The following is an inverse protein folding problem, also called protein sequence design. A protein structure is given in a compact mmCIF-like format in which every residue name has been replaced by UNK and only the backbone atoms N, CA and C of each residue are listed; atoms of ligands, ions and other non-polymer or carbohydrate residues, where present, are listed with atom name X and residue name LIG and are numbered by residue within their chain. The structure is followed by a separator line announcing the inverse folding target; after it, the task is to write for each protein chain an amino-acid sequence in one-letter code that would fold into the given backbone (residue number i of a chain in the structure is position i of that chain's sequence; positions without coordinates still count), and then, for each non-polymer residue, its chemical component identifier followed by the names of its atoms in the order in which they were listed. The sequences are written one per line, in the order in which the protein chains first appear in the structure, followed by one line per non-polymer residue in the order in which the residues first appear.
data_IF_885441648691
#
_entry.id   IF_885441648691
#
_cell.length_a   1.000
_cell.length_b   1.000
_cell.length_c   1.000
_cell.angle_alpha   90.00
_cell.angle_beta   90.00
_cell.angle_gamma   90.00
#
_symmetry.space_group_name_H-M   'P 1'
#
loop_
_entity.id
_entity.type
_entity.pdbx_description
1 polymer ?
#
# COMPACT_ATOMS: atom_id res chain seq x y z
N UNK A 1 -20.43 -0.54 4.80
CA UNK A 1 -20.17 0.31 6.00
C UNK A 1 -18.90 0.45 6.45
N UNK A 2 -17.70 0.72 5.76
CA UNK A 2 -16.77 0.89 6.69
C UNK A 2 -16.40 1.29 8.12
N UNK A 3 -16.12 1.04 9.16
CA UNK A 3 -16.62 1.46 10.20
C UNK A 3 -15.57 2.66 10.70
N UNK A 4 -15.66 3.87 10.22
CA UNK A 4 -14.78 4.89 10.12
C UNK A 4 -15.21 5.86 11.26
N UNK A 5 -14.71 5.87 12.17
CA UNK A 5 -15.37 6.59 13.68
C UNK A 5 -14.86 7.96 13.01
N UNK A 6 -15.93 8.99 13.11
CA UNK A 6 -15.45 10.54 13.12
C UNK A 6 -15.20 10.78 14.90
N UNK A 7 -14.30 11.14 14.99
CA UNK A 7 -14.17 11.84 16.90
C UNK A 7 -14.69 13.32 16.24
N UNK A 8 -14.30 14.01 15.40
CA UNK A 8 -14.52 15.58 15.23
C UNK A 8 -14.00 15.98 13.79
N UNK A 9 -14.38 17.70 13.85
CA UNK A 9 -13.79 17.89 12.57
C UNK A 9 -12.60 19.29 13.59
N UNK A 10 -11.78 19.51 13.39
CA UNK A 10 -11.06 20.61 13.92
C UNK A 10 -10.62 21.54 12.59
N UNK A 11 -10.77 22.97 12.72
CA UNK A 11 -10.20 23.98 12.16
C UNK A 11 -8.94 24.09 11.59
N UNK A 12 -8.23 24.55 10.90
CA UNK A 12 -6.84 25.34 10.33
C UNK A 12 -6.72 26.29 10.72
N UNK A 13 -5.66 26.68 11.82
CA UNK A 13 -4.77 26.16 12.28
C UNK A 13 -5.36 25.08 13.59
N UNK A 14 -4.61 23.82 13.59
CA UNK A 14 -5.14 22.84 14.61
C UNK A 14 -4.59 22.99 15.82
N UNK A 15 -5.08 24.03 16.54
CA UNK A 15 -4.46 23.93 18.11
C UNK A 15 -3.85 22.74 19.06
N UNK A 16 -3.31 22.94 19.48
CA UNK A 16 -2.63 21.51 19.95
C UNK A 16 -3.59 21.09 21.41
N UNK A 17 -4.39 21.89 21.80
CA UNK A 17 -5.48 21.74 23.19
C UNK A 17 -6.51 21.12 22.39
N UNK A 18 -7.18 21.68 21.54
CA UNK A 18 -7.98 20.41 20.76
C UNK A 18 -7.84 19.47 19.74
N UNK A 19 -6.62 19.13 19.82
CA UNK A 19 -5.92 17.79 19.11
C UNK A 19 -5.77 16.93 20.57
N UNK A 20 -5.04 17.52 21.68
CA UNK A 20 -4.91 16.57 22.54
C UNK A 20 -6.83 16.20 22.89
N UNK A 21 -7.32 17.27 23.02
CA UNK A 21 -9.18 16.72 23.30
C UNK A 21 -9.84 15.57 22.60
N UNK A 22 -9.18 15.70 21.40
CA UNK A 22 -9.72 14.56 20.25
C UNK A 22 -8.88 13.02 20.66
N UNK A 23 -7.55 13.28 20.96
CA UNK A 23 -6.75 11.98 21.42
C UNK A 23 -7.52 11.45 22.68
N UNK A 24 -7.66 12.12 23.71
CA UNK A 24 -7.91 11.74 24.84
C UNK A 24 -9.57 10.96 24.79
N UNK A 25 -10.38 11.65 24.03
CA UNK A 25 -11.57 11.27 23.78
C UNK A 25 -11.44 9.70 22.94
N UNK A 26 -10.31 9.50 21.79
CA UNK A 26 -9.95 8.18 21.35
C UNK A 26 -9.93 7.40 22.49
N UNK A 27 -8.65 7.82 23.35
CA UNK A 27 -8.54 6.86 24.05
C UNK A 27 -9.84 6.49 25.34
N UNK A 28 -10.45 6.67 25.32
CA UNK A 28 -11.84 6.57 25.59
C UNK A 28 -12.35 5.45 25.63
N UNK A 29 -12.00 5.61 23.92
CA UNK A 29 -13.27 4.79 23.16
C UNK A 29 -12.15 3.79 21.98
N UNK A 30 -11.26 3.65 23.21
CA UNK A 30 -10.54 2.36 22.96
C UNK A 30 -11.06 1.15 22.37
N UNK A 31 -12.30 0.63 21.56
CA UNK A 31 -12.46 -0.38 21.51
C UNK A 31 -10.88 -1.29 21.57
N UNK A 32 -11.15 -2.12 22.50
CA UNK A 32 -9.51 -2.63 22.55
C UNK A 32 -9.47 -3.61 21.33
N UNK A 33 -8.70 -3.23 20.21
CA UNK A 33 -7.97 -3.68 19.40
C UNK A 33 -7.54 -4.99 19.79
N UNK A 34 -7.90 -6.17 19.91
CA UNK A 34 -7.31 -7.61 20.27
C UNK A 34 -6.13 -7.22 19.86
N UNK A 35 -4.88 -7.19 20.68
CA UNK A 35 -3.82 -7.81 19.67
C UNK A 35 -3.80 -9.07 19.84
N UNK A 36 -3.89 -9.68 18.90
CA UNK A 36 -3.25 -11.01 18.83
C UNK A 36 -1.92 -11.27 19.63
N UNK A 37 -2.41 -11.89 20.79
CA UNK A 37 -1.03 -12.23 21.74
C UNK A 37 -0.59 -13.15 20.86
N UNK A 38 -0.74 -13.73 19.73
CA UNK A 38 -0.01 -14.86 19.00
C UNK A 38 1.50 -13.92 18.88
N UNK A 39 2.79 -13.90 19.52
CA UNK A 39 3.83 -13.37 18.48
C UNK A 39 4.10 -13.75 17.42
N UNK A 40 3.49 -12.77 16.09
CA UNK A 40 3.25 -13.50 14.76
C UNK A 40 4.67 -13.35 14.36
N UNK A 41 5.83 -14.79 14.38
CA UNK A 41 6.83 -14.79 13.83
C UNK A 41 7.03 -14.06 12.90
N UNK A 42 8.08 -13.51 12.33
CA UNK A 42 8.48 -12.83 11.35
C UNK A 42 8.67 -14.67 10.07
N UNK A 43 8.09 -14.13 8.68
CA UNK A 43 7.86 -15.01 7.70
C UNK A 43 9.55 -15.75 7.53
N UNK A 44 9.20 -16.90 7.20
CA UNK A 44 11.04 -17.70 6.72
C UNK A 44 11.03 -17.22 5.01
N UNK A 45 11.93 -17.54 4.86
CA UNK A 45 12.81 -16.96 3.58
C UNK A 45 11.59 -17.82 2.27
N UNK A 46 11.38 -19.16 2.11
CA UNK A 46 10.97 -19.86 1.68
C UNK A 46 9.45 -19.74 1.79
N UNK A 47 8.92 -19.08 2.59
CA UNK A 47 6.89 -18.66 2.46
C UNK A 47 7.50 -17.97 1.79
N UNK A 48 8.18 -16.58 1.77
CA UNK A 48 7.95 -15.63 0.58
C UNK A 48 8.26 -15.84 -0.47
N UNK A 49 9.56 -16.46 -1.04
CA UNK A 49 9.64 -16.82 -2.24
C UNK A 49 8.30 -17.20 -2.82
N UNK A 50 7.93 -18.60 -1.64
CA UNK A 50 6.93 -19.26 -2.34
C UNK A 50 5.36 -18.49 -2.10
N UNK A 51 4.90 -17.60 -1.60
CA UNK A 51 4.21 -16.32 -1.44
C UNK A 51 4.22 -15.20 -3.00
N UNK A 52 5.54 -15.08 -3.31
CA UNK A 52 5.76 -14.10 -4.70
C UNK A 52 5.22 -15.25 -5.75
N UNK A 53 5.81 -16.49 -5.91
CA UNK A 53 5.29 -17.71 -7.06
C UNK A 53 3.68 -17.66 -7.08
N UNK A 54 3.08 -17.70 -6.38
CA UNK A 54 2.31 -18.09 -5.72
C UNK A 54 0.85 -16.62 -5.82
N UNK A 55 1.24 -16.07 -6.73
CA UNK A 55 1.02 -14.58 -5.84
C UNK A 55 -0.11 -14.21 -4.96
N UNK A 56 0.03 -14.80 -3.42
CA UNK A 56 -0.39 -14.26 -2.55
C UNK A 56 -0.24 -12.89 -2.06
N UNK A 57 1.27 -12.28 -2.66
CA UNK A 57 1.58 -10.74 -2.02
C UNK A 57 0.38 -10.02 -3.05
N UNK A 58 -1.13 -9.03 -2.20
CA UNK A 58 -1.43 -8.92 -3.09
C UNK A 58 -1.37 -7.43 -2.98
N UNK A 59 -1.64 -6.28 -3.79
CA UNK A 59 -1.78 -4.89 -3.76
C UNK A 59 -3.20 -4.43 -3.31
N UNK A 60 -3.36 -3.93 -2.45
CA UNK A 60 -4.40 -3.09 -2.09
C UNK A 60 -4.05 -1.16 -1.98
N UNK A 61 -5.22 -0.95 -1.74
CA UNK A 61 -5.45 0.69 -2.39
C UNK A 61 -5.90 1.29 -1.67
N UNK A 62 -4.76 2.55 -0.75
CA UNK A 62 -5.53 3.17 -0.06
C UNK A 62 -5.72 4.43 -1.07
N UNK A 63 -6.81 4.95 -1.23
CA UNK A 63 -7.65 6.06 -1.57
C UNK A 63 -6.78 7.59 -1.18
N UNK A 64 -5.87 8.16 -2.25
CA UNK A 64 -5.49 9.93 -2.08
C UNK A 64 -6.63 10.97 -2.30
N UNK A 65 -7.10 11.86 -1.54
CA UNK A 65 -8.12 12.59 -1.45
C UNK A 65 -7.79 14.24 -1.68
N UNK A 66 -8.20 14.75 -2.71
CA UNK A 66 -7.74 15.98 -3.37
C UNK A 66 -8.65 16.97 -1.62
N UNK A 67 -8.60 17.67 -0.88
CA UNK A 67 -8.56 18.49 0.09
C UNK A 67 -9.54 19.54 -0.05
N UNK A 68 -9.33 19.74 -1.08
CA UNK A 68 -10.12 20.40 -1.78
C UNK A 68 -11.94 20.37 -2.21
N UNK A 69 -11.59 19.61 -3.22
CA UNK A 69 -13.08 18.95 -3.50
C UNK A 69 -13.40 17.88 -2.82
N UNK A 70 -12.82 17.30 -2.14
CA UNK A 70 -13.27 15.71 -1.67
C UNK A 70 -12.59 14.76 -2.39
N UNK A 71 -12.79 14.60 -3.74
CA UNK A 71 -12.73 13.94 -4.97
C UNK A 71 -11.14 12.99 -4.48
N UNK A 72 -12.24 11.72 -5.17
CA UNK A 72 -10.51 10.82 -5.33
C UNK A 72 -9.76 11.18 -6.31
N UNK A 73 -8.07 11.84 -6.03
CA UNK A 73 -7.30 11.79 -7.16
C UNK A 73 -6.36 11.13 -7.77
N UNK A 74 -6.10 9.99 -6.56
CA UNK A 74 -5.58 8.64 -6.52
C UNK A 74 -5.33 7.84 -5.61
N UNK A 75 -4.20 7.11 -5.38
CA UNK A 75 -4.56 5.90 -4.67
C UNK A 75 -2.99 5.91 -4.28
N UNK A 76 -2.71 4.98 -3.21
CA UNK A 76 -1.60 4.57 -2.89
C UNK A 76 -1.23 2.68 -2.53
N UNK A 77 -0.62 2.10 -3.37
CA UNK A 77 -0.63 1.05 -3.47
C UNK A 77 0.22 0.03 -2.23
N UNK A 78 -0.26 -0.30 -1.43
CA UNK A 78 0.15 -1.01 -0.25
C UNK A 78 0.37 -2.47 -0.62
N UNK A 79 1.23 -3.34 -0.17
CA UNK A 79 1.53 -4.43 -0.08
C UNK A 79 -0.02 -5.67 1.39
N UNK A 80 0.12 -6.46 1.17
CA UNK A 80 -1.07 -7.36 2.03
C UNK A 80 -0.64 -9.10 1.76
N UNK A 81 -0.15 -9.52 2.17
CA UNK A 81 0.07 -11.17 2.29
C UNK A 81 -1.42 -11.90 1.85
N UNK A 82 -1.84 -12.39 1.49
CA UNK A 82 -3.07 -13.27 1.73
C UNK A 82 -2.58 -15.22 1.97
N UNK A 83 -1.96 -14.85 3.18
CA UNK A 83 -1.33 -16.41 3.72
C UNK A 83 -2.77 -17.44 3.61
N UNK A 84 -1.96 -18.41 3.41
CA UNK A 84 -3.18 -19.31 3.31
C UNK A 84 -4.47 -20.08 4.95
N UNK A 85 -2.94 -20.14 5.80
CA UNK A 85 -3.32 -20.30 7.34
C UNK A 85 -3.76 -19.66 7.82
N UNK A 86 -3.15 -17.99 7.60
CA UNK A 86 -2.60 -16.82 8.74
C UNK A 86 -3.69 -15.53 7.79
N UNK A 87 -4.09 -16.10 7.28
CA UNK A 87 -5.48 -14.16 7.03
C UNK A 87 -4.49 -13.60 6.12
N UNK A 88 -4.82 -12.47 6.41
CA UNK A 88 -4.17 -11.64 6.02
C UNK A 88 -2.82 -10.99 6.87
N UNK A 89 -1.77 -11.09 6.13
CA UNK A 89 -0.84 -9.91 6.63
C UNK A 89 -0.25 -8.96 6.55
N UNK A 90 0.29 -8.39 7.72
CA UNK A 90 0.97 -6.81 7.29
C UNK A 90 2.51 -7.08 6.83
N UNK A 91 2.67 -5.91 6.05
CA UNK A 91 3.90 -5.69 5.82
C UNK A 91 5.01 -5.82 6.58
N UNK A 92 4.83 -5.34 7.21
CA UNK A 92 5.97 -5.84 8.64
C UNK A 92 6.67 -7.14 8.98
N UNK A 93 5.82 -7.71 8.69
CA UNK A 93 5.80 -9.71 8.91
C UNK A 93 7.02 -9.99 7.91
N UNK A 94 6.83 -9.42 6.47
CA UNK A 94 7.39 -9.69 5.29
C UNK A 94 8.48 -9.23 4.61
N UNK A 95 8.10 -7.59 4.52
CA UNK A 95 9.02 -6.80 3.93
C UNK A 95 10.53 -6.85 4.22
N UNK A 96 10.78 -7.16 5.38
CA UNK A 96 12.19 -6.97 6.07
C UNK A 96 12.92 -8.48 5.72
N UNK A 97 11.69 -9.28 4.99
CA UNK A 97 12.27 -10.80 4.89
C UNK A 97 12.78 -10.60 3.00
N UNK A 98 12.24 -10.32 2.36
CA UNK A 98 11.62 -9.53 1.08
C UNK A 98 13.33 -9.29 0.57
N UNK A 99 13.41 -8.16 1.50
CA UNK A 99 14.63 -7.17 1.61
C UNK A 99 15.75 -7.71 1.32
N UNK A 100 15.59 -8.47 2.23
CA UNK A 100 16.98 -9.58 3.08
C UNK A 100 17.15 -10.08 1.58
N UNK A 101 16.26 -11.07 1.43
CA UNK A 101 16.67 -11.40 -0.13
C UNK A 101 16.61 -11.21 -1.24
N UNK A 102 16.65 -10.15 -1.33
CA UNK A 102 16.52 -9.09 -2.26
C UNK A 102 15.51 -8.77 -3.68
N UNK A 103 14.15 -9.15 -3.12
CA UNK A 103 13.05 -9.47 -3.64
C UNK A 103 12.29 -8.61 -3.85
N UNK A 104 12.98 -7.63 -3.84
CA UNK A 104 11.76 -5.76 -3.51
C UNK A 104 11.57 -5.93 -4.99
N UNK A 105 12.09 -6.38 -5.81
CA UNK A 105 11.90 -5.77 -7.53
C UNK A 105 11.19 -6.50 -8.03
N UNK A 106 10.82 -7.81 -7.73
CA UNK A 106 9.96 -8.89 -8.00
C UNK A 106 8.73 -8.40 -7.16
N UNK A 107 8.43 -8.07 -6.07
CA UNK A 107 7.60 -7.29 -5.29
C UNK A 107 7.07 -6.23 -6.13
N UNK A 108 7.63 -5.19 -6.10
CA UNK A 108 7.31 -4.21 -7.29
C UNK A 108 6.83 -4.30 -8.25
N UNK A 109 7.35 -5.81 -9.72
CA UNK A 109 6.85 -5.70 -10.62
C UNK A 109 5.26 -6.17 -10.08
N UNK A 110 5.24 -7.53 -9.73
CA UNK A 110 4.13 -7.69 -9.22
C UNK A 110 2.81 -7.16 -9.05
N UNK A 111 3.02 -5.88 -7.74
CA UNK A 111 2.35 -5.15 -7.84
C UNK A 111 1.98 -3.74 -8.61
N UNK A 112 3.28 -3.57 -9.92
CA UNK A 112 2.73 -2.70 -11.07
C UNK A 112 1.76 -3.63 -11.87
N UNK A 113 2.14 -4.56 -12.34
CA UNK A 113 0.92 -5.21 -13.13
C UNK A 113 -0.23 -5.60 -12.46
N UNK A 114 -0.72 -6.01 -11.11
CA UNK A 114 -1.87 -5.40 -10.10
C UNK A 114 -2.57 -4.53 -10.15
N UNK A 115 -2.10 -3.04 -10.27
CA UNK A 115 -2.58 -2.02 -10.16
C UNK A 115 -2.13 -1.16 -11.49
N UNK A 116 -2.21 -1.64 -12.36
CA UNK A 116 -2.12 -1.01 -13.86
C UNK A 116 -3.36 -1.60 -14.28
N UNK A 117 -3.38 -2.65 -14.12
CA UNK A 117 -4.90 -3.66 -14.46
C UNK A 117 -6.13 -3.31 -14.05
N UNK A 118 -5.75 -2.58 -12.49
CA UNK A 118 -7.18 -1.80 -12.17
C UNK A 118 -7.05 -0.42 -12.63
N UNK A 119 -6.28 0.26 -12.76
CA UNK A 119 -5.63 1.76 -13.17
C UNK A 119 -7.13 1.66 -14.98
N UNK A 120 -6.49 0.21 -15.27
CA UNK A 120 -7.20 0.82 -16.80
C UNK A 120 -8.44 0.17 -17.32
N UNK A 121 -8.64 -0.36 -16.12
CA UNK A 121 -10.78 -0.43 -15.15
C UNK A 121 -11.27 0.36 -14.84
N UNK A 122 -10.47 1.31 -14.60
CA UNK A 122 -10.79 2.48 -13.77
C UNK A 122 -10.98 4.09 -14.82
N UNK A 123 -10.26 3.74 -16.23
CA UNK A 123 -10.06 4.07 -16.61
C UNK A 123 -11.32 4.22 -18.14
N UNK A 124 -11.26 3.41 -18.09
CA UNK A 124 -12.98 2.72 -18.81
C UNK A 124 -13.71 3.60 -18.53
N UNK A 125 -13.94 3.27 -16.77
CA UNK A 125 -15.20 3.58 -15.79
C UNK A 125 -15.27 5.34 -16.44
N UNK A 126 -14.27 5.99 -16.89
CA UNK A 126 -14.40 7.73 -16.60
C UNK A 126 -13.39 7.81 -15.22
N UNK A 127 -13.28 6.87 -14.46
CA UNK A 127 -11.78 7.60 -13.69
C UNK A 127 -10.63 7.29 -13.56
N UNK A 128 -9.75 8.34 -14.32
CA UNK A 128 -8.60 7.99 -14.33
C UNK A 128 -7.63 8.36 -13.03
N UNK A 129 -6.92 7.06 -12.53
CA UNK A 129 -6.44 6.77 -11.08
C UNK A 129 -5.25 7.39 -11.48
N UNK A 130 -4.58 7.95 -10.24
CA UNK A 130 -2.87 8.14 -10.20
C UNK A 130 -2.25 7.13 -9.42
N UNK A 131 -1.42 6.23 -9.33
CA UNK A 131 -0.84 5.30 -8.50
C UNK A 131 0.26 5.81 -8.01
N UNK A 132 0.21 5.48 -6.49
CA UNK A 132 1.77 5.59 -5.91
C UNK A 132 2.19 4.49 -5.07
N UNK A 133 3.73 4.07 -5.90
CA UNK A 133 3.99 2.81 -5.15
C UNK A 133 5.28 3.45 -4.31
N UNK A 134 5.27 2.71 -2.85
CA UNK A 134 6.77 2.82 -2.33
C UNK A 134 7.90 2.04 -3.38
N UNK A 135 8.98 2.57 -2.85
CA UNK A 135 10.34 2.61 -3.64
C UNK A 135 11.35 2.35 -2.53
N UNK A 136 12.48 1.09 -2.50
CA UNK A 136 13.16 1.52 -0.94
C UNK A 136 14.72 2.01 -2.20
N UNK A 137 15.22 2.86 -1.29
CA UNK A 137 16.29 3.07 -1.54
C UNK A 137 17.72 2.05 -2.46
N UNK A 138 17.52 0.81 -2.15
CA UNK A 138 18.21 -0.34 -2.59
C UNK A 138 17.64 -0.67 -3.87
N UNK A 139 16.76 -0.24 -4.53
CA UNK A 139 16.18 -0.66 -5.57
C UNK A 139 16.79 0.21 -6.76
N UNK A 140 16.93 1.89 -6.39
CA UNK A 140 17.54 2.70 -7.28
C UNK A 140 19.08 2.81 -7.64
N UNK A 141 19.61 1.38 -6.94
CA UNK A 141 20.57 0.94 -7.54
C UNK A 141 20.62 -0.25 -8.78
N UNK A 142 19.61 -1.16 -8.82
CA UNK A 142 19.61 -1.25 -9.85
C UNK A 142 19.18 -0.75 -11.32
N UNK A 143 20.39 -1.36 -11.98
CA UNK A 143 20.24 -0.91 -13.46
C UNK A 143 19.47 -1.20 -14.51
N UNK A 144 18.55 -2.00 -14.49
CA UNK A 144 17.55 -2.36 -14.50
C UNK A 144 16.17 -2.43 -14.95
N UNK A 145 15.93 -1.97 -13.02
CA UNK A 145 14.69 -1.28 -12.87
C UNK A 145 13.81 -0.22 -13.80
N UNK A 146 14.83 0.99 -14.56
CA UNK A 146 14.13 1.73 -15.55
C UNK A 146 13.41 0.69 -16.26
N UNK A 147 14.20 0.04 -17.02
CA UNK A 147 14.38 -0.62 -18.28
C UNK A 147 12.99 -1.69 -18.18
N UNK A 148 12.69 -2.67 -17.23
CA UNK A 148 12.03 -3.27 -16.92
C UNK A 148 10.44 -2.11 -16.38
N UNK A 149 10.48 -1.65 -15.93
CA UNK A 149 9.43 -0.70 -15.57
C UNK A 149 8.81 0.14 -16.70
N UNK A 150 9.78 0.12 -17.86
CA UNK A 150 9.11 0.99 -18.83
C UNK A 150 8.48 -0.36 -19.68
N UNK A 151 8.74 -1.50 -20.09
CA UNK A 151 8.24 -2.58 -20.40
C UNK A 151 6.79 -3.29 -19.82
N UNK A 152 7.08 -3.30 -18.47
CA UNK A 152 5.48 -3.08 -17.78
C UNK A 152 4.65 -2.66 -18.18
N UNK A 153 4.84 -0.89 -18.39
CA UNK A 153 4.41 0.21 -18.75
C UNK A 153 3.45 -0.09 -20.09
N UNK A 154 4.46 -0.32 -21.11
CA UNK A 154 4.07 -0.35 -22.49
C UNK A 154 3.23 -1.72 -22.67
N UNK A 155 3.19 -2.65 -21.90
CA UNK A 155 2.36 -3.77 -22.15
C UNK A 155 0.89 -3.53 -21.65
N UNK A 156 0.86 -2.52 -20.24
CA UNK A 156 0.04 -2.00 -20.01
C UNK A 156 -0.92 -0.90 -20.96
N UNK A 157 -0.36 -0.41 -21.94
CA UNK A 157 -0.93 1.14 -22.50
C UNK A 157 -0.57 2.42 -21.73
N UNK A 158 0.55 1.73 -20.48
CA UNK A 158 -0.20 3.18 -19.47
C UNK A 158 0.98 4.40 -19.29
N UNK A 159 0.60 5.51 -19.74
CA UNK A 159 1.18 6.06 -19.30
C UNK A 159 2.28 6.90 -18.12
N UNK A 160 3.42 6.73 -18.23
CA UNK A 160 3.95 7.02 -17.06
C UNK A 160 3.68 7.99 -15.98
N UNK A 161 3.22 8.98 -17.04
CA UNK A 161 2.67 10.42 -15.81
C UNK A 161 1.80 10.12 -14.96
N UNK A 162 1.45 8.98 -14.94
CA UNK A 162 0.48 8.56 -13.43
C UNK A 162 0.70 7.50 -12.76
N UNK A 163 2.21 7.67 -12.52
CA UNK A 163 2.98 7.09 -11.66
C UNK A 163 3.26 7.61 -10.57
N UNK A 164 3.54 7.24 -9.50
CA UNK A 164 4.61 8.29 -8.29
C UNK A 164 5.06 7.22 -7.45
N UNK A 165 6.82 7.38 -7.18
CA UNK A 165 7.27 6.65 -6.74
C UNK A 165 7.77 7.07 -5.47
N UNK A 166 7.21 6.54 -4.32
CA UNK A 166 7.55 7.16 -3.19
C UNK A 166 8.69 6.62 -2.14
N UNK A 167 9.83 7.67 -1.62
CA UNK A 167 11.25 6.93 -1.10
C UNK A 167 10.71 7.37 0.24
#
# INVERSE_FOLDING_TARGET
LLGLQLLGDVGKPLPAKELQALLDKYRGSCIRATAPDAVVQPACEDEVRQALALQQLQAWYQPKFNLRSGEVCGVEVLCRWMHPSKGVLPPALFIPVLERCGLMDELLFAQLDQALSLQEQARIQGYPLNMAFNLQTSQLVNSQLTYTLKGILARHGTPGSRLTFEL
#
